data_IF_468165002992
#
_entry.id   IF_468165002992
#
_cell.length_a   1.000
_cell.length_b   1.000
_cell.length_c   1.000
_cell.angle_alpha   90.00
_cell.angle_beta   90.00
_cell.angle_gamma   90.00
#
_symmetry.space_group_name_H-M   'P 1'
#
loop_
_entity.id
_entity.type
_entity.pdbx_description
1 polymer ?
#
# COMPACT_ATOMS: atom_id res chain seq x y z
N UNK A 1 24.74 -9.14 12.49
CA UNK A 1 23.29 -8.46 13.82
C UNK A 1 24.84 -7.34 14.93
N UNK A 2 24.74 -6.40 15.13
CA UNK A 2 24.82 -5.52 15.98
C UNK A 2 24.15 -5.56 17.18
N UNK A 3 24.60 -5.31 18.78
CA UNK A 3 23.98 -5.87 19.91
C UNK A 3 23.61 -4.05 20.32
N UNK A 4 22.63 -4.02 19.76
CA UNK A 4 22.01 -2.50 20.19
C UNK A 4 21.20 -2.71 21.55
N UNK A 5 20.98 -1.74 22.33
CA UNK A 5 20.48 -1.50 23.86
C UNK A 5 19.84 -0.07 23.82
N UNK A 6 18.79 -0.83 23.62
CA UNK A 6 17.37 0.66 23.64
C UNK A 6 16.79 0.81 25.09
N UNK A 7 16.41 1.66 25.69
CA UNK A 7 15.39 2.05 26.48
C UNK A 7 13.87 1.58 25.65
N UNK A 8 12.97 0.63 26.57
CA UNK A 8 11.76 1.08 25.92
C UNK A 8 10.70 1.26 27.25
N UNK A 9 9.90 1.92 27.41
CA UNK A 9 8.67 2.49 28.22
C UNK A 9 8.25 0.60 28.67
N UNK A 10 7.55 0.51 30.25
CA UNK A 10 7.62 -0.55 30.28
C UNK A 10 6.30 -1.33 29.59
N UNK A 11 5.37 -0.30 29.58
CA UNK A 11 3.92 -0.59 28.91
C UNK A 11 3.99 -1.20 27.49
N UNK A 12 5.02 -0.67 26.71
CA UNK A 12 5.36 -0.66 25.27
C UNK A 12 6.07 -2.24 25.20
N UNK A 13 6.72 -2.53 26.34
CA UNK A 13 7.63 -3.71 26.18
C UNK A 13 6.77 -4.99 26.62
N UNK A 14 5.98 -4.77 27.75
CA UNK A 14 4.73 -5.79 27.96
C UNK A 14 3.86 -5.91 26.63
N UNK A 15 3.46 -4.91 25.92
CA UNK A 15 2.45 -4.98 24.80
C UNK A 15 3.55 -6.14 23.80
N UNK A 16 4.36 -5.31 23.14
CA UNK A 16 5.15 -5.96 22.30
C UNK A 16 5.66 -7.28 22.82
N UNK A 17 5.81 -8.02 23.87
CA UNK A 17 5.69 -9.02 24.14
C UNK A 17 4.74 -10.90 24.23
N UNK A 18 3.50 -9.74 24.50
CA UNK A 18 2.13 -10.30 24.12
C UNK A 18 2.02 -10.64 22.46
N UNK A 19 2.06 -9.69 21.80
CA UNK A 19 2.03 -9.73 20.75
C UNK A 19 3.08 -10.89 20.05
N UNK A 20 4.52 -10.84 20.24
CA UNK A 20 5.35 -11.97 19.85
C UNK A 20 4.81 -13.13 20.42
N UNK A 21 3.98 -13.31 21.43
CA UNK A 21 3.75 -14.51 21.92
C UNK A 21 2.63 -15.16 21.16
N UNK A 22 1.58 -13.81 20.72
CA UNK A 22 0.44 -15.16 20.29
C UNK A 22 0.78 -15.08 18.86
N UNK A 23 2.43 -14.48 18.35
CA UNK A 23 2.65 -15.17 16.31
C UNK A 23 3.76 -15.76 16.72
N UNK A 24 4.10 -16.69 18.00
CA UNK A 24 4.77 -17.85 18.31
C UNK A 24 6.26 -17.34 17.99
N UNK A 25 6.86 -16.40 17.93
CA UNK A 25 8.02 -15.38 17.85
C UNK A 25 8.98 -14.96 18.91
N UNK A 26 9.75 -14.85 18.96
CA UNK A 26 10.57 -14.22 20.25
C UNK A 26 10.20 -12.55 20.31
N UNK A 27 10.51 -11.70 21.12
CA UNK A 27 10.70 -10.21 21.33
C UNK A 27 11.34 -9.94 20.50
N UNK A 28 12.57 -10.63 20.03
CA UNK A 28 13.52 -9.91 19.40
C UNK A 28 13.62 -9.92 17.60
N UNK A 29 13.05 -10.82 17.77
CA UNK A 29 12.44 -11.20 16.37
C UNK A 29 11.46 -10.25 16.08
N UNK A 30 10.15 -10.30 16.45
CA UNK A 30 9.23 -8.76 16.50
C UNK A 30 9.33 -7.39 16.69
N UNK A 31 10.39 -7.43 17.40
CA UNK A 31 11.59 -5.78 17.37
C UNK A 31 11.66 -5.75 16.02
N UNK A 32 12.66 -7.02 15.34
CA UNK A 32 13.23 -6.30 14.44
C UNK A 32 12.38 -6.42 12.97
N UNK A 33 11.42 -7.20 12.84
CA UNK A 33 10.02 -6.82 12.22
C UNK A 33 9.59 -5.81 11.90
N UNK A 34 8.69 -5.15 13.27
CA UNK A 34 8.61 -3.95 13.42
C UNK A 34 9.50 -3.13 12.88
N UNK A 35 10.84 -2.93 13.13
CA UNK A 35 11.59 -1.71 12.29
C UNK A 35 11.39 -1.54 11.36
N UNK A 36 11.71 -3.21 10.23
CA UNK A 36 11.63 -3.19 9.26
C UNK A 36 10.80 -2.67 8.49
N UNK A 37 9.39 -3.11 8.94
CA UNK A 37 8.17 -2.34 7.99
C UNK A 37 7.94 -1.16 8.17
N UNK A 38 7.98 -0.41 9.32
CA UNK A 38 8.11 1.09 9.90
C UNK A 38 9.41 1.75 8.70
N UNK A 39 10.26 0.95 8.35
CA UNK A 39 11.67 1.77 7.83
C UNK A 39 11.21 1.37 6.25
N UNK A 40 10.26 0.50 5.62
CA UNK A 40 9.71 0.55 4.03
C UNK A 40 8.94 1.20 3.62
N UNK A 41 8.12 1.19 5.15
CA UNK A 41 6.93 2.36 4.59
C UNK A 41 7.24 3.89 4.15
N UNK A 42 8.42 3.79 4.75
CA UNK A 42 9.28 5.48 4.64
C UNK A 42 9.68 5.35 3.59
N UNK A 43 10.45 4.48 2.69
CA UNK A 43 10.94 4.57 1.33
C UNK A 43 9.62 4.70 0.25
N UNK A 44 8.51 4.25 0.35
CA UNK A 44 7.58 4.45 -0.28
C UNK A 44 7.19 5.91 -0.04
N UNK A 45 8.30 6.93 -0.21
CA UNK A 45 7.20 8.04 -0.40
C UNK A 45 5.82 7.53 -1.30
N UNK A 46 5.06 8.43 -0.10
CA UNK A 46 3.40 8.14 -0.87
C UNK A 46 3.24 9.48 -2.08
N UNK A 47 4.43 8.49 -3.11
CA UNK A 47 3.17 9.36 -4.51
C UNK A 47 2.00 8.60 -4.51
N UNK A 48 1.29 9.80 -4.26
CA UNK A 48 -0.33 8.55 -4.74
C UNK A 48 -0.59 8.11 -5.94
N UNK A 49 -0.71 6.73 -5.68
CA UNK A 49 -0.88 6.09 -6.69
C UNK A 49 -2.02 6.83 -8.35
N UNK A 50 -1.02 6.72 -8.86
CA UNK A 50 -1.24 7.64 -10.46
C UNK A 50 -2.82 6.98 -11.32
N UNK A 51 -2.84 5.65 -10.80
CA UNK A 51 -4.32 4.78 -10.98
C UNK A 51 -5.50 5.43 -10.14
N UNK A 52 -5.19 6.27 -8.67
CA UNK A 52 -6.22 6.19 -8.11
C UNK A 52 -6.39 7.90 -7.74
N UNK A 53 -5.03 8.78 -8.12
CA UNK A 53 -4.76 9.62 -7.98
C UNK A 53 -5.47 10.43 -9.42
N UNK A 54 -6.03 10.29 -10.30
CA UNK A 54 -7.01 11.01 -11.14
C UNK A 54 -8.26 11.12 -11.10
N UNK A 55 -9.19 12.28 -10.74
CA UNK A 55 -9.76 12.81 -10.44
C UNK A 55 -10.52 13.52 -11.52
N UNK A 56 -10.15 12.97 -12.84
CA UNK A 56 -10.71 13.93 -14.19
C UNK A 56 -11.46 12.93 -14.44
N UNK A 57 -13.21 13.39 -14.47
CA UNK A 57 -14.79 13.42 -14.88
C UNK A 57 -14.71 14.06 -16.25
N UNK A 58 -14.76 13.44 -17.08
CA UNK A 58 -15.87 13.56 -18.43
C UNK A 58 -16.98 14.04 -18.40
N UNK A 59 -17.74 15.33 -18.23
CA UNK A 59 -19.01 15.79 -17.77
C UNK A 59 -19.88 15.77 -19.32
N UNK A 60 -19.25 15.56 -20.26
CA UNK A 60 -19.55 15.82 -21.99
C UNK A 60 -21.51 14.64 -22.02
N UNK A 61 -21.88 15.09 -22.81
CA UNK A 61 -22.48 13.86 -23.80
C UNK A 61 -21.83 13.06 -24.15
N UNK A 62 -22.08 11.29 -24.05
CA UNK A 62 -21.62 10.30 -23.69
C UNK A 62 -21.90 9.12 -24.03
N UNK A 63 -22.23 8.20 -25.52
CA UNK A 63 -22.92 7.08 -25.89
C UNK A 63 -22.99 6.41 -24.71
N UNK A 64 -23.99 5.75 -23.87
CA UNK A 64 -24.77 5.16 -22.85
C UNK A 64 -24.05 3.59 -22.67
N UNK A 65 -23.16 3.18 -23.95
CA UNK A 65 -22.17 1.98 -23.91
C UNK A 65 -20.97 2.19 -25.02
N UNK A 66 -20.35 2.72 -24.32
CA UNK A 66 -19.20 2.91 -24.95
C UNK A 66 -18.02 1.78 -24.82
N UNK A 67 -18.22 0.52 -23.80
CA UNK A 67 -17.77 -0.63 -23.78
C UNK A 67 -17.84 -1.90 -25.02
N UNK A 68 -18.67 -1.76 -24.90
CA UNK A 68 -19.14 -2.56 -26.23
C UNK A 68 -18.85 -2.67 -27.56
N UNK A 69 -18.68 -0.92 -27.87
CA UNK A 69 -18.36 -0.58 -29.07
C UNK A 69 -17.19 0.62 -29.18
N UNK A 70 -16.23 0.20 -28.24
CA UNK A 70 -14.92 1.18 -28.20
C UNK A 70 -13.99 0.97 -29.44
N UNK A 71 -13.68 -0.15 -30.10
CA UNK A 71 -13.34 -0.07 -31.30
C UNK A 71 -13.71 0.88 -32.28
N UNK A 72 -15.16 1.23 -32.37
CA UNK A 72 -15.84 2.07 -33.50
C UNK A 72 -15.66 3.58 -32.64
N UNK A 73 -15.27 3.55 -31.81
CA UNK A 73 -15.14 4.58 -31.37
C UNK A 73 -13.57 5.59 -30.87
N UNK A 74 -12.70 4.70 -30.60
CA UNK A 74 -11.48 4.79 -30.62
C UNK A 74 -10.43 4.38 -31.89
N UNK A 75 -11.20 3.74 -32.61
CA UNK A 75 -10.70 3.95 -34.25
C UNK A 75 -11.01 4.05 -35.18
N UNK A 76 -12.74 4.08 -35.07
CA UNK A 76 -13.73 4.96 -36.16
C UNK A 76 -14.01 3.20 -37.15
N UNK A 77 -14.81 3.68 -37.87
CA UNK A 77 -15.21 2.53 -38.76
C UNK A 77 -13.79 1.60 -39.30
N UNK A 78 -13.65 0.62 -39.74
CA UNK A 78 -12.86 -0.33 -40.49
C UNK A 78 -13.20 0.28 -42.37
N UNK A 79 -12.06 0.61 -42.59
CA UNK A 79 -12.03 1.27 -43.57
C UNK A 79 -11.89 -0.34 -44.43
N UNK A 80 -13.43 -0.27 -45.68
CA UNK A 80 -13.37 -1.14 -46.89
C UNK A 80 -12.97 -0.94 -48.13
#
# INVERSE_FOLDING_TARGET
MHRTTIMLPSTLKSRALQHAEGLGISLGEFIRRSIDAATHQRTTKHQPDSLFADEAVFRGAAPRDLSRHHDRYLYGPAET
#
